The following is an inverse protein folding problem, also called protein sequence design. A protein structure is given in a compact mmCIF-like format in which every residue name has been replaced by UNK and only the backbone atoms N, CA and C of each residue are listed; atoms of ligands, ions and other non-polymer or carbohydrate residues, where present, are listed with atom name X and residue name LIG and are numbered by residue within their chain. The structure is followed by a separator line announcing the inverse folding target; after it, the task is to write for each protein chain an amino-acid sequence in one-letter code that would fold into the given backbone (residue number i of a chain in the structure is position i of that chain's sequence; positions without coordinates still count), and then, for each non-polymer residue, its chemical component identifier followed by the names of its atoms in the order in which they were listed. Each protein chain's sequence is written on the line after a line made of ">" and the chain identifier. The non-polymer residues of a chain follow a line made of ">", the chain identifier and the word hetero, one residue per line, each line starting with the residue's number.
data_IF_146214138866
#
_entry.id   IF_146214138866
#
_cell.length_a   1.000
_cell.length_b   1.000
_cell.length_c   1.000
_cell.angle_alpha   90.00
_cell.angle_beta   90.00
_cell.angle_gamma   90.00
#
_symmetry.space_group_name_H-M   'P 1'
#
loop_
_entity.id
_entity.type
_entity.pdbx_description
1 polymer ?
#
# COMPACT_ATOMS: atom_id res chain seq x y z
N UNK A 1 -67.38 -2.49 -7.63
CA UNK A 1 -66.53 -2.98 -6.98
C UNK A 1 -64.92 -3.17 -7.50
N UNK A 2 -64.26 -2.23 -6.36
CA UNK A 2 -62.89 -2.63 -6.54
C UNK A 2 -62.04 -3.12 -5.28
N UNK A 3 -61.18 -3.72 -5.77
CA UNK A 3 -60.79 -5.09 -5.09
C UNK A 3 -59.54 -4.80 -4.40
N UNK A 4 -59.00 -3.73 -3.33
CA UNK A 4 -57.39 -4.18 -3.23
C UNK A 4 -56.89 -5.26 -2.85
N UNK A 5 -55.80 -5.48 -3.27
CA UNK A 5 -54.65 -6.87 -2.98
C UNK A 5 -53.58 -6.10 -2.15
N UNK A 6 -54.19 -6.91 -0.96
CA UNK A 6 -52.96 -6.16 -0.34
C UNK A 6 -51.64 -7.03 -1.01
N UNK A 7 -50.39 -6.75 -0.88
CA UNK A 7 -49.22 -7.01 -1.17
C UNK A 7 -48.66 -7.40 0.33
N UNK A 8 -48.38 -8.96 0.16
CA UNK A 8 -47.17 -9.75 1.27
C UNK A 8 -46.07 -8.88 0.31
N UNK A 9 -45.41 -8.79 1.45
CA UNK A 9 -43.66 -8.26 0.91
C UNK A 9 -43.39 -9.48 1.98
N UNK A 10 -42.76 -10.15 0.89
CA UNK A 10 -41.04 -11.57 1.68
C UNK A 10 -40.44 -10.50 2.02
N UNK A 11 -40.10 -10.64 2.83
CA UNK A 11 -38.54 -10.58 3.61
C UNK A 11 -37.67 -11.60 2.88
N UNK A 12 -36.53 -11.41 2.09
CA UNK A 12 -35.57 -12.62 1.83
C UNK A 12 -34.44 -13.07 2.54
N UNK A 13 -35.05 -14.20 3.76
CA UNK A 13 -33.14 -14.30 4.36
C UNK A 13 -32.71 -14.02 3.12
N UNK A 14 -31.43 -13.93 3.49
CA UNK A 14 -30.29 -13.86 2.90
C UNK A 14 -28.61 -14.64 3.94
N UNK A 15 -28.29 -15.34 3.17
CA UNK A 15 -26.86 -15.68 3.86
C UNK A 15 -26.01 -14.40 3.43
N UNK A 16 -24.77 -14.03 4.12
CA UNK A 16 -23.81 -12.79 3.39
C UNK A 16 -22.66 -13.26 3.82
N UNK A 17 -21.31 -13.03 3.56
CA UNK A 17 -20.22 -12.93 3.51
C UNK A 17 -19.54 -11.95 4.43
N UNK A 18 -19.15 -11.47 5.84
CA UNK A 18 -18.62 -10.41 6.42
C UNK A 18 -16.83 -11.04 6.01
N UNK A 19 -15.70 -9.44 5.85
CA UNK A 19 -14.76 -9.86 5.70
C UNK A 19 -13.98 -8.68 6.73
N UNK A 20 -13.42 -9.27 7.89
CA UNK A 20 -12.29 -8.64 8.62
C UNK A 20 -10.79 -8.99 8.65
N UNK A 21 -10.62 -7.78 9.27
CA UNK A 21 -8.54 -7.98 9.76
C UNK A 21 -9.08 -7.44 11.21
N UNK A 22 -8.20 -8.13 11.72
CA UNK A 22 -7.49 -7.94 12.75
C UNK A 22 -6.03 -7.84 12.97
N UNK A 23 -5.59 -7.06 13.89
CA UNK A 23 -4.00 -6.70 13.74
C UNK A 23 -3.87 -6.43 15.45
N UNK A 24 -3.66 -7.20 16.70
CA UNK A 24 -3.02 -6.77 18.12
C UNK A 24 -4.53 -6.77 18.67
N UNK A 25 -5.18 -6.11 18.84
CA UNK A 25 -5.77 -5.56 19.85
C UNK A 25 -7.57 -4.51 18.46
N UNK A 26 -7.04 -4.94 17.76
CA UNK A 26 -7.95 -4.05 16.81
C UNK A 26 -8.50 -4.99 15.34
N UNK A 27 -9.67 -5.03 15.34
CA UNK A 27 -10.47 -5.34 14.76
C UNK A 27 -11.25 -4.51 13.62
N UNK A 28 -11.87 -4.77 12.52
CA UNK A 28 -12.11 -3.89 11.56
C UNK A 28 -12.88 -4.48 10.33
N UNK A 29 -13.88 -4.80 10.08
CA UNK A 29 -14.56 -4.76 8.81
C UNK A 29 -14.18 -4.03 7.46
N UNK A 30 -13.89 -4.95 6.13
CA UNK A 30 -13.34 -4.52 5.47
C UNK A 30 -14.55 -4.99 4.10
N UNK A 31 -14.39 -4.14 3.17
CA UNK A 31 -15.04 -4.46 1.99
C UNK A 31 -14.32 -4.69 0.99
N UNK A 32 -15.12 -5.76 -0.02
CA UNK A 32 -14.08 -6.62 -0.88
C UNK A 32 -13.71 -5.33 -2.18
N UNK A 33 -12.82 -5.26 -3.16
CA UNK A 33 -12.64 -4.37 -4.09
C UNK A 33 -13.36 -5.13 -5.36
N UNK A 34 -14.30 -4.90 -6.14
CA UNK A 34 -15.02 -5.65 -7.67
C UNK A 34 -14.25 -4.63 -8.47
N UNK A 35 -14.22 -6.01 -9.45
CA UNK A 35 -14.32 -5.83 -10.83
C UNK A 35 -14.35 -6.80 -11.41
N UNK A 36 -15.08 -6.77 -13.05
CA UNK A 36 -15.12 -7.45 -14.47
C UNK A 36 -13.87 -7.75 -15.16
N UNK A 37 -11.96 -7.74 -14.24
CA UNK A 37 -10.91 -8.08 -14.73
C UNK A 37 -10.29 -8.84 -14.39
N UNK A 38 -9.78 -10.33 -15.09
CA UNK A 38 -9.17 -11.04 -14.13
C UNK A 38 -8.53 -10.56 -13.44
N UNK A 39 -7.78 -11.15 -12.16
CA UNK A 39 -6.90 -10.48 -11.34
C UNK A 39 -5.40 -10.43 -11.93
N UNK A 40 -5.32 -11.24 -12.22
CA UNK A 40 -3.94 -11.38 -13.14
C UNK A 40 -3.87 -10.19 -14.20
N UNK A 41 -4.96 -9.90 -14.81
CA UNK A 41 -4.57 -8.74 -15.62
C UNK A 41 -5.08 -7.61 -14.96
N UNK A 42 -5.53 -7.15 -13.97
CA UNK A 42 -5.63 -6.40 -13.21
C UNK A 42 -4.04 -5.93 -12.32
N UNK A 43 -3.40 -7.13 -12.02
CA UNK A 43 -2.03 -6.69 -11.60
C UNK A 43 -0.86 -6.78 -12.39
N UNK A 44 -1.49 -7.38 -14.02
CA UNK A 44 -0.54 -6.78 -15.06
C UNK A 44 1.03 -6.79 -15.10
N UNK A 45 1.62 -8.23 -14.32
CA UNK A 45 3.06 -8.24 -14.06
C UNK A 45 3.55 -8.55 -16.10
N UNK A 46 4.12 -7.77 -15.96
CA UNK A 46 5.21 -8.04 -17.54
C UNK A 46 6.58 -8.72 -17.20
N UNK A 47 6.63 -9.61 -18.34
CA UNK A 47 8.04 -10.27 -18.54
C UNK A 47 8.33 -9.98 -19.36
N UNK A 48 9.47 -9.84 -19.97
CA UNK A 48 10.22 -9.99 -21.47
C UNK A 48 9.84 -11.27 -21.82
N UNK A 49 9.33 -11.12 -23.36
CA UNK A 49 9.43 -12.35 -24.09
C UNK A 49 10.39 -13.59 -24.44
N UNK A 50 11.28 -13.77 -23.89
CA UNK A 50 12.51 -14.16 -23.90
C UNK A 50 11.92 -14.99 -22.59
N UNK A 51 11.42 -14.46 -21.68
CA UNK A 51 11.24 -15.19 -20.41
C UNK A 51 10.01 -16.06 -20.22
N UNK A 52 9.53 -17.15 -19.49
CA UNK A 52 8.60 -18.09 -19.47
C UNK A 52 8.00 -18.54 -17.92
N UNK A 53 7.09 -19.13 -17.72
CA UNK A 53 7.25 -20.17 -16.01
C UNK A 53 5.67 -19.74 -16.08
N UNK A 54 5.12 -20.50 -14.77
CA UNK A 54 4.41 -20.37 -13.84
C UNK A 54 4.41 -19.27 -12.75
N UNK A 55 4.71 -17.89 -13.41
CA UNK A 55 4.55 -16.33 -12.31
C UNK A 55 3.57 -15.75 -12.63
N UNK A 56 1.94 -15.96 -13.47
CA UNK A 56 0.71 -15.48 -13.56
C UNK A 56 1.25 -14.45 -14.42
N UNK A 57 2.28 -13.71 -15.27
CA UNK A 57 2.39 -12.52 -15.94
C UNK A 57 1.57 -12.97 -17.35
N UNK A 58 0.57 -11.71 -17.61
CA UNK A 58 -0.32 -11.20 -18.60
C UNK A 58 -0.13 -10.71 -20.00
N UNK A 59 1.30 -10.67 -19.98
CA UNK A 59 2.16 -9.96 -21.86
C UNK A 59 3.35 -9.75 -21.59
N UNK A 60 4.16 -10.92 -22.21
CA UNK A 60 5.50 -10.92 -22.30
C UNK A 60 5.97 -9.67 -23.36
N UNK A 61 4.65 -9.34 -24.33
CA UNK A 61 5.25 -7.77 -24.42
C UNK A 61 5.68 -6.81 -23.81
N UNK A 62 5.85 -5.18 -24.63
CA UNK A 62 6.58 -3.54 -24.03
C UNK A 62 6.75 -3.35 -23.09
N UNK A 63 7.23 -3.17 -22.09
CA UNK A 63 7.88 -2.74 -20.99
C UNK A 63 7.10 -1.62 -20.32
N UNK A 64 7.33 -1.19 -19.31
CA UNK A 64 7.85 -1.56 -18.40
C UNK A 64 7.89 -3.23 -17.90
N UNK A 65 9.13 -3.99 -17.20
CA UNK A 65 9.46 -5.14 -17.20
C UNK A 65 9.21 -5.58 -15.13
N UNK A 66 8.76 -7.00 -15.40
CA UNK A 66 9.18 -7.12 -13.61
C UNK A 66 8.80 -5.91 -12.72
N UNK A 67 7.30 -6.03 -12.83
CA UNK A 67 6.64 -5.21 -12.16
C UNK A 67 5.24 -4.79 -12.38
N UNK A 68 4.60 -4.51 -11.09
CA UNK A 68 2.95 -4.26 -11.25
C UNK A 68 2.34 -3.26 -12.03
N UNK A 69 2.04 -3.14 -13.08
CA UNK A 69 1.80 -1.73 -14.31
C UNK A 69 0.01 -1.50 -13.84
N UNK A 70 -0.81 -2.51 -13.28
CA UNK A 70 -2.25 -2.48 -13.31
C UNK A 70 -2.22 -1.62 -12.24
N UNK A 71 -1.48 -2.27 -10.73
CA UNK A 71 -1.83 -1.45 -9.84
C UNK A 71 -0.91 -0.81 -8.79
N UNK A 72 0.51 -0.27 -9.76
CA UNK A 72 1.23 0.57 -9.05
C UNK A 72 0.91 2.08 -8.27
N UNK A 73 -0.37 2.56 -9.37
CA UNK A 73 -0.61 3.56 -8.81
C UNK A 73 -1.31 3.82 -7.52
N UNK A 74 -1.65 2.53 -6.88
CA UNK A 74 -1.83 2.25 -5.38
C UNK A 74 -0.46 2.29 -3.93
N UNK A 75 0.41 2.89 -4.81
CA UNK A 75 1.44 2.95 -3.71
C UNK A 75 2.01 4.75 -3.57
N UNK A 76 1.26 5.44 -2.88
CA UNK A 76 1.85 6.49 -2.68
C UNK A 76 3.36 6.96 -2.68
N UNK A 77 3.65 6.13 -1.72
CA UNK A 77 5.19 6.24 -1.16
C UNK A 77 5.72 4.36 -0.91
N UNK A 78 7.05 4.56 0.43
CA UNK A 78 7.35 3.20 -0.35
C UNK A 78 6.72 2.60 1.28
N UNK A 79 5.86 1.40 0.66
CA UNK A 79 4.54 1.41 0.97
C UNK A 79 4.31 -0.29 1.11
N UNK A 80 3.52 -1.23 1.76
CA UNK A 80 2.87 -2.26 1.02
C UNK A 80 1.57 -1.84 0.87
N UNK A 81 0.60 -2.63 -0.09
CA UNK A 81 -1.13 -2.19 0.02
C UNK A 81 -1.27 -3.64 0.01
N UNK A 82 -2.42 -3.90 0.80
CA UNK A 82 -3.26 -5.18 0.96
C UNK A 82 -4.86 -5.21 0.57
N UNK A 83 -5.24 -6.12 0.33
CA UNK A 83 -6.75 -6.27 0.11
C UNK A 83 -7.28 -7.49 -0.75
N UNK A 84 -8.49 -7.59 -0.51
CA UNK A 84 -9.62 -8.54 -1.15
C UNK A 84 -10.10 -8.21 -2.39
N UNK A 85 -9.72 -8.62 -3.26
CA UNK A 85 -10.59 -8.24 -5.10
C UNK A 85 -11.28 -9.47 -5.28
N UNK A 86 -12.71 -9.33 -5.22
CA UNK A 86 -13.23 -9.68 -6.19
C UNK A 86 -13.86 -9.88 -7.68
N UNK A 87 -13.18 -10.76 -8.20
CA UNK A 87 -13.07 -10.77 -9.96
C UNK A 87 -13.86 -11.22 -10.49
N UNK A 88 -13.58 -11.85 -11.97
CA UNK A 88 -14.88 -12.93 -12.39
C UNK A 88 -13.90 -14.37 -12.42
N UNK A 89 -12.57 -14.22 -11.87
CA UNK A 89 -11.90 -15.50 -11.53
C UNK A 89 -12.56 -16.06 -10.11
N UNK A 90 -13.46 -15.10 -9.17
CA UNK A 90 -13.65 -15.07 -7.84
C UNK A 90 -12.58 -14.46 -7.26
N UNK A 91 -12.57 -14.84 -5.91
CA UNK A 91 -12.03 -13.83 -4.91
C UNK A 91 -10.26 -14.14 -4.70
N UNK A 92 -9.72 -13.22 -4.48
CA UNK A 92 -8.31 -13.19 -4.03
C UNK A 92 -7.58 -12.63 -3.46
N UNK A 93 -6.53 -12.61 -2.63
CA UNK A 93 -5.80 -11.58 -1.79
C UNK A 93 -4.97 -11.07 -2.44
N UNK A 94 -4.33 -9.76 -3.10
CA UNK A 94 -3.35 -8.99 -3.77
C UNK A 94 -2.62 -8.10 -2.37
N UNK A 95 -1.49 -8.84 -2.66
CA UNK A 95 -0.60 -7.97 -2.15
C UNK A 95 0.79 -7.19 -3.21
N UNK A 96 0.83 -6.05 -2.59
CA UNK A 96 1.82 -4.92 -3.67
C UNK A 96 2.58 -4.33 -3.10
N UNK A 97 3.68 -4.49 -3.20
CA UNK A 97 5.10 -3.67 -2.44
C UNK A 97 5.42 -2.64 -3.38
N UNK A 98 6.20 -1.32 -2.59
CA UNK A 98 6.77 -0.85 -3.84
C UNK A 98 6.74 0.61 -3.35
N UNK A 99 6.63 1.22 -4.27
CA UNK A 99 6.39 2.89 -4.71
C UNK A 99 7.53 4.25 -4.57
N UNK A 100 7.77 4.93 -4.20
CA UNK A 100 8.82 5.82 -4.83
C UNK A 100 9.30 5.62 -3.51
N UNK A 101 11.05 5.68 -3.78
CA UNK A 101 12.13 5.10 -2.96
C UNK A 101 12.96 4.45 -3.47
N UNK A 102 14.28 3.71 -2.53
CA UNK A 102 14.97 2.63 -3.08
C UNK A 102 14.78 1.59 -3.40
N UNK A 103 13.93 1.17 -3.14
CA UNK A 103 13.61 -0.30 -3.03
C UNK A 103 12.75 -1.28 -2.02
N UNK A 104 12.98 -2.57 -1.64
CA UNK A 104 12.67 -3.06 -0.32
C UNK A 104 13.38 -3.91 -0.23
N UNK A 105 12.74 -4.94 0.64
CA UNK A 105 12.58 -6.85 1.18
C UNK A 105 11.51 -6.59 2.32
N UNK A 106 10.57 -7.68 2.11
CA UNK A 106 9.48 -8.14 2.93
C UNK A 106 9.65 -9.78 2.94
N UNK A 107 9.45 -10.38 3.87
CA UNK A 107 9.01 -11.54 4.21
C UNK A 107 7.51 -11.44 4.84
N UNK A 108 7.00 -12.65 4.08
CA UNK A 108 5.31 -12.71 5.10
C UNK A 108 6.04 -14.43 5.27
N UNK A 109 5.21 -14.48 6.38
CA UNK A 109 4.91 -16.28 6.35
C UNK A 109 3.20 -15.92 6.57
N UNK A 110 2.39 -17.14 6.15
CA UNK A 110 1.04 -17.05 5.97
C UNK A 110 0.69 -18.47 6.20
N UNK A 111 -0.17 -18.62 7.35
CA UNK A 111 -0.50 -19.49 7.73
C UNK A 111 -2.30 -20.00 8.31
N UNK A 112 -2.65 -20.74 7.96
CA UNK A 112 -4.27 -21.31 7.42
C UNK A 112 -4.73 -20.41 6.11
N UNK A 113 -3.64 -20.92 5.07
CA UNK A 113 -4.07 -20.53 3.30
C UNK A 113 -5.15 -22.01 2.98
N UNK A 114 -6.11 -21.89 2.22
CA UNK A 114 -6.99 -22.39 2.23
C UNK A 114 -6.23 -23.72 0.90
N UNK A 115 -6.58 -24.90 1.43
CA UNK A 115 -5.83 -26.25 0.66
C UNK A 115 -6.06 -26.14 -1.20
N UNK A 116 -6.91 -25.35 -1.93
CA UNK A 116 -7.80 -24.65 -2.96
C UNK A 116 -7.31 -23.31 -3.51
N UNK A 117 -6.84 -22.65 -2.63
CA UNK A 117 -6.41 -21.51 -3.09
C UNK A 117 -4.77 -21.79 -3.77
N UNK A 118 -4.43 -20.70 -4.60
CA UNK A 118 -3.12 -20.56 -5.22
C UNK A 118 -2.60 -19.62 -5.12
N UNK A 119 -0.91 -19.08 -5.96
CA UNK A 119 -0.66 -17.78 -6.15
C UNK A 119 -1.09 -17.99 -7.84
N UNK A 120 -1.94 -16.79 -8.25
CA UNK A 120 -2.26 -16.24 -9.42
C UNK A 120 -0.97 -15.66 -9.82
N UNK A 121 -0.16 -14.87 -9.10
CA UNK A 121 1.04 -13.89 -9.64
C UNK A 121 2.22 -14.26 -8.47
N UNK A 122 3.04 -14.24 -8.94
CA UNK A 122 4.54 -14.76 -8.37
C UNK A 122 5.43 -13.84 -9.32
N UNK A 123 5.90 -12.61 -8.40
CA UNK A 123 7.26 -11.81 -8.95
C UNK A 123 8.31 -13.03 -8.39
N UNK A 124 9.16 -12.25 -9.79
CA UNK A 124 10.31 -12.42 -9.46
C UNK A 124 10.74 -14.55 -9.40
N UNK A 125 9.77 -14.82 -10.57
CA UNK A 125 9.22 -16.29 -10.74
C UNK A 125 9.22 -16.99 -12.28
N UNK A 126 10.45 -16.50 -12.94
CA UNK A 126 10.31 -16.67 -14.31
C UNK A 126 11.68 -17.88 -14.67
N UNK A 127 11.99 -18.32 -15.92
CA UNK A 127 12.52 -19.63 -15.99
C UNK A 127 12.76 -18.72 -17.90
N UNK A 128 14.29 -18.49 -18.28
CA UNK A 128 14.96 -19.13 -19.58
C UNK A 128 14.15 -20.18 -20.36
N UNK A 129 14.19 -19.87 -22.11
CA UNK A 129 13.64 -20.63 -22.65
C UNK A 129 14.13 -22.61 -22.73
N UNK A 130 15.22 -22.95 -22.07
CA UNK A 130 15.30 -24.01 -21.15
C UNK A 130 14.97 -24.56 -20.43
N UNK A 131 14.10 -23.40 -19.55
CA UNK A 131 13.87 -24.02 -18.11
C UNK A 131 13.96 -24.04 -16.91
N UNK A 132 15.56 -23.04 -17.50
CA UNK A 132 16.28 -23.23 -15.83
C UNK A 132 15.66 -21.68 -15.16
N UNK A 133 15.25 -21.79 -14.25
CA UNK A 133 15.50 -20.05 -12.88
C UNK A 133 16.32 -19.32 -13.86
N UNK A 134 15.79 -17.89 -13.82
CA UNK A 134 16.48 -16.93 -14.17
C UNK A 134 16.96 -16.31 -13.12
N UNK A 135 18.52 -15.78 -13.25
CA UNK A 135 19.48 -15.38 -12.15
C UNK A 135 19.21 -13.89 -11.62
N UNK A 136 18.08 -13.38 -12.36
CA UNK A 136 17.67 -12.46 -11.93
C UNK A 136 16.44 -12.37 -10.79
N UNK A 137 15.83 -13.86 -10.61
CA UNK A 137 15.04 -14.35 -9.62
C UNK A 137 15.16 -14.26 -7.90
N UNK A 138 15.46 -12.74 -7.70
CA UNK A 138 15.62 -12.83 -5.72
C UNK A 138 14.42 -13.19 -5.33
N UNK A 139 13.21 -13.35 -5.39
CA UNK A 139 12.05 -13.44 -4.95
C UNK A 139 12.74 -15.25 -4.63
N UNK A 140 11.35 -15.63 -3.03
CA UNK A 140 11.82 -16.78 -2.76
C UNK A 140 10.13 -17.63 -2.32
N UNK A 141 9.48 -18.78 -3.29
CA UNK A 141 8.36 -18.91 -3.05
C UNK A 141 8.44 -20.00 -2.22
N UNK A 142 8.02 -20.45 -0.78
CA UNK A 142 7.76 -21.73 0.06
C UNK A 142 6.42 -21.60 -0.23
N UNK A 143 5.53 -22.44 -1.03
CA UNK A 143 3.83 -22.17 -1.20
C UNK A 143 3.42 -23.64 -0.87
N UNK A 144 4.01 -24.29 -0.12
CA UNK A 144 3.40 -25.87 0.46
C UNK A 144 2.31 -26.01 1.50
N UNK A 145 1.47 -26.36 1.29
CA UNK A 145 0.12 -26.55 2.21
C UNK A 145 -0.66 -25.50 2.51
N UNK A 146 -0.67 -25.46 3.93
CA UNK A 146 -1.43 -24.02 4.54
C UNK A 146 -0.51 -23.37 5.41
N UNK A 147 0.76 -23.42 5.11
CA UNK A 147 2.11 -22.74 5.65
C UNK A 147 2.91 -21.96 4.46
N UNK A 148 2.84 -20.92 4.32
CA UNK A 148 3.87 -20.43 2.98
C UNK A 148 4.39 -19.62 3.49
N UNK A 149 5.68 -19.26 2.62
CA UNK A 149 6.55 -17.91 3.01
C UNK A 149 7.15 -17.89 1.86
N UNK A 150 6.90 -16.37 2.10
CA UNK A 150 7.25 -15.87 0.71
C UNK A 150 8.32 -14.71 0.43
N UNK A 151 9.72 -14.25 0.28
CA UNK A 151 10.32 -13.41 0.26
C UNK A 151 10.77 -12.42 -0.90
N UNK A 152 10.21 -11.34 -0.82
CA UNK A 152 10.42 -10.37 -1.89
C UNK A 152 11.63 -9.46 -1.73
N UNK A 153 12.23 -9.13 -2.54
CA UNK A 153 12.79 -8.22 -2.96
C UNK A 153 12.98 -7.14 -3.88
N UNK A 154 12.71 -5.90 -4.20
CA UNK A 154 13.14 -5.19 -5.43
C UNK A 154 13.54 -3.97 -5.38
N UNK A 155 13.86 -3.72 -6.45
CA UNK A 155 14.88 -2.14 -6.61
C UNK A 155 13.60 -1.19 -6.76
N UNK A 156 14.34 0.13 -6.25
CA UNK A 156 14.06 1.65 -6.65
C UNK A 156 13.20 1.80 -7.35
N UNK A 157 12.05 2.56 -7.44
CA UNK A 157 10.58 2.75 -8.37
C UNK A 157 9.77 1.77 -9.29
N UNK A 158 10.10 0.40 -8.83
CA UNK A 158 9.48 -0.74 -9.16
C UNK A 158 8.79 -1.15 -7.96
N UNK A 159 7.71 -2.14 -8.22
CA UNK A 159 6.83 -2.88 -7.65
C UNK A 159 6.85 -4.50 -7.66
N UNK A 160 6.70 -4.68 -6.09
CA UNK A 160 6.39 -6.15 -6.01
C UNK A 160 5.35 -6.86 -6.04
N UNK A 161 5.90 -8.26 -5.28
CA UNK A 161 4.08 -8.90 -4.63
C UNK A 161 3.60 -10.51 -5.48
N UNK A 162 2.41 -10.29 -5.43
CA UNK A 162 2.02 -11.68 -5.69
C UNK A 162 0.28 -11.24 -5.28
N UNK A 163 -0.73 -12.43 -5.95
CA UNK A 163 -1.81 -12.76 -5.98
C UNK A 163 -2.05 -14.15 -4.99
N UNK A 164 -2.76 -14.10 -4.20
CA UNK A 164 -3.60 -15.68 -3.37
C UNK A 164 -5.07 -15.59 -4.05
N UNK A 165 -5.18 -16.50 -5.08
CA UNK A 165 -6.48 -16.58 -5.86
C UNK A 165 -7.66 -17.67 -5.26
N UNK A 166 -8.56 -17.90 -5.69
CA UNK A 166 -9.53 -18.75 -5.14
C UNK A 166 -9.72 -18.98 -4.08
N UNK A 167 -9.79 -18.03 -3.41
CA UNK A 167 -10.55 -18.15 -1.88
C UNK A 167 -11.78 -18.40 -1.59
N UNK A 168 -12.09 -19.33 -1.33
CA UNK A 168 -13.97 -20.17 -1.46
C UNK A 168 -14.06 -20.50 0.10
N UNK A 169 -15.35 -20.03 0.17
CA UNK A 169 -15.63 -20.82 1.90
C UNK A 169 -15.49 -19.35 2.87
N UNK A 170 -15.45 -20.42 4.00
CA UNK A 170 -14.90 -19.31 5.01
C UNK A 170 -13.28 -19.49 5.06
N UNK A 171 -12.97 -18.83 5.87
CA UNK A 171 -11.24 -18.75 5.69
C UNK A 171 -10.88 -18.08 6.72
N UNK A 172 -9.81 -18.13 7.31
CA UNK A 172 -8.25 -17.41 8.15
C UNK A 172 -7.40 -17.73 8.11
N UNK A 173 -6.80 -16.54 7.42
CA UNK A 173 -5.45 -16.51 7.29
C UNK A 173 -4.99 -15.34 7.82
N UNK A 174 -3.67 -15.91 8.73
CA UNK A 174 -2.80 -14.96 9.13
C UNK A 174 -1.26 -14.65 8.44
N UNK A 175 -1.08 -13.66 8.47
CA UNK A 175 0.66 -13.11 7.61
C UNK A 175 0.90 -13.15 9.56
N UNK A 176 2.31 -12.79 9.08
CA UNK A 176 3.35 -13.15 9.92
C UNK A 176 4.50 -12.41 9.09
N UNK A 177 4.49 -10.64 9.32
CA UNK A 177 5.11 -10.06 8.53
C UNK A 177 6.28 -9.88 9.19
N UNK A 178 7.39 -9.46 8.22
CA UNK A 178 8.99 -9.02 8.94
C UNK A 178 9.37 -8.40 7.07
N UNK A 179 9.47 -7.01 7.86
CA UNK A 179 9.70 -5.77 7.22
C UNK A 179 11.46 -5.16 7.36
N UNK A 180 11.74 -5.04 6.31
CA UNK A 180 13.14 -3.99 6.37
C UNK A 180 14.40 -5.24 6.94
N UNK A 181 14.49 -4.05 7.85
CA UNK A 181 15.72 -5.40 8.63
C UNK A 181 15.41 -6.74 9.26
N UNK A 182 14.21 -6.74 9.47
CA UNK A 182 13.73 -7.89 10.00
C UNK A 182 13.65 -9.01 9.02
N UNK A 183 13.34 -8.54 7.67
CA UNK A 183 12.88 -9.16 6.31
C UNK A 183 14.67 -10.30 6.10
N UNK A 184 13.89 -11.29 5.49
CA UNK A 184 14.85 -12.52 5.15
C UNK A 184 16.18 -11.73 3.63
N UNK A 185 15.49 -10.91 3.13
CA UNK A 185 16.41 -10.51 2.31
C UNK A 185 16.94 -9.14 1.90
N UNK A 186 16.70 -8.79 2.92
CA UNK A 186 17.23 -7.29 3.80
C UNK A 186 18.57 -7.13 3.38
N UNK A 187 19.22 -6.18 2.49
CA UNK A 187 20.28 -5.79 1.89
C UNK A 187 21.29 -6.70 1.21
N UNK A 188 20.74 -7.50 1.16
CA UNK A 188 21.08 -9.04 0.09
C UNK A 188 21.62 -8.37 -1.31
N UNK A 189 20.25 -7.95 -2.35
CA UNK A 189 19.95 -7.48 -3.28
C UNK A 189 20.15 -6.09 -3.66
N UNK A 190 18.77 -5.59 -2.96
CA UNK A 190 18.50 -3.93 -2.66
C UNK A 190 18.53 -4.07 -1.41
N UNK A 191 18.52 -2.31 -1.25
CA UNK A 191 17.75 -1.37 -0.15
C UNK A 191 16.95 -0.30 -0.54
N UNK A 192 16.15 -0.59 0.81
CA UNK A 192 15.15 0.60 1.19
C UNK A 192 14.34 0.32 2.59
N UNK A 193 13.77 1.21 2.61
CA UNK A 193 12.78 1.14 3.68
C UNK A 193 10.79 1.28 3.27
N UNK A 194 10.67 0.04 2.96
CA UNK A 194 8.88 -0.02 3.53
C UNK A 194 8.75 0.79 4.56
N UNK A 195 7.79 1.92 5.00
CA UNK A 195 7.38 2.95 5.73
C UNK A 195 5.96 2.74 6.45
N UNK A 196 5.17 2.22 5.33
CA UNK A 196 3.68 2.10 5.85
C UNK A 196 2.91 0.95 5.08
N UNK A 197 2.15 0.04 5.62
CA UNK A 197 1.34 -0.86 5.12
C UNK A 197 -0.24 -0.43 5.50
N UNK A 198 -0.61 -0.73 4.60
CA UNK A 198 -2.14 -0.76 4.49
C UNK A 198 -3.09 -1.84 3.74
N UNK A 199 -4.11 -1.73 4.52
CA UNK A 199 -5.00 -2.67 4.40
C UNK A 199 -6.14 -1.88 3.23
N UNK A 200 -6.56 -2.28 1.95
CA UNK A 200 -7.39 -1.17 1.09
C UNK A 200 -8.81 -1.76 0.82
N UNK A 201 -9.93 -0.92 1.64
CA UNK A 201 -11.20 -1.54 1.30
C UNK A 201 -12.37 -0.28 0.04
N UNK A 202 -13.26 -0.87 0.11
CA UNK A 202 -14.34 0.20 -0.55
C UNK A 202 -14.48 0.33 -2.00
N UNK A 203 -14.25 1.37 -2.94
CA UNK A 203 -14.87 1.18 -4.32
C UNK A 203 -13.49 1.85 -4.65
N UNK A 204 -13.34 2.13 -6.12
CA UNK A 204 -11.82 2.00 -6.76
C UNK A 204 -11.58 3.45 -7.25
N UNK A 205 -12.65 4.27 -7.13
CA UNK A 205 -12.76 5.74 -6.85
C UNK A 205 -12.92 6.30 -5.62
N UNK A 206 -12.61 5.16 -4.32
CA UNK A 206 -13.15 6.02 -3.22
C UNK A 206 -12.32 5.23 -2.25
N UNK A 207 -10.89 4.85 -2.11
CA UNK A 207 -10.78 3.82 -1.39
C UNK A 207 -10.11 4.06 -0.54
N UNK A 208 -10.71 3.81 0.60
CA UNK A 208 -10.18 3.44 2.39
C UNK A 208 -8.84 3.00 2.34
N UNK A 209 -8.16 3.66 3.29
CA UNK A 209 -6.41 3.40 3.80
C UNK A 209 -6.65 2.52 5.49
N UNK A 210 -6.73 1.50 5.46
CA UNK A 210 -6.50 1.52 7.22
C UNK A 210 -5.15 1.24 7.39
N UNK A 211 -4.11 1.57 8.47
CA UNK A 211 -3.19 1.40 8.35
C UNK A 211 -2.63 0.23 9.65
N UNK A 212 -2.15 -0.60 9.29
CA UNK A 212 -1.47 -1.71 9.64
C UNK A 212 0.11 -1.80 10.53
N UNK A 213 0.20 -2.11 11.32
CA UNK A 213 1.81 -2.20 11.91
C UNK A 213 2.57 -3.01 10.93
N UNK A 214 3.68 -2.97 11.05
CA UNK A 214 4.43 -3.87 10.03
C UNK A 214 5.59 -4.68 10.65
N UNK A 215 5.11 -4.79 12.08
CA UNK A 215 5.54 -5.70 13.68
C UNK A 215 4.75 -6.62 13.72
N UNK A 216 3.56 -6.83 13.71
CA UNK A 216 2.31 -6.89 13.81
C UNK A 216 1.58 -7.76 13.45
N UNK A 217 1.57 -9.31 13.39
CA UNK A 217 0.59 -10.56 12.66
C UNK A 217 -0.66 -9.65 12.52
N UNK A 218 -1.27 -10.30 11.40
CA UNK A 218 -2.56 -9.72 10.80
C UNK A 218 -3.03 -10.65 10.13
N UNK A 219 -4.59 -10.63 10.70
CA UNK A 219 -5.57 -12.38 10.45
C UNK A 219 -6.61 -11.61 9.62
N UNK A 220 -6.76 -12.18 8.65
CA UNK A 220 -7.87 -11.75 7.77
C UNK A 220 -9.09 -13.07 7.84
N UNK A 221 -10.29 -12.62 8.21
CA UNK A 221 -11.15 -14.23 8.18
C UNK A 221 -12.44 -13.57 6.89
N UNK A 222 -13.11 -14.26 6.85
CA UNK A 222 -14.16 -14.38 6.10
C UNK A 222 -15.30 -15.82 6.49
N UNK A 223 -16.03 -14.74 7.13
CA UNK A 223 -17.51 -15.97 8.26
C UNK A 223 -18.66 -15.99 7.11
N UNK A 224 -19.45 -16.91 7.27
CA UNK A 224 -20.47 -16.70 6.81
C UNK A 224 -21.76 -16.33 7.98
N UNK A 225 -22.44 -15.22 7.56
CA UNK A 225 -23.10 -14.40 8.35
C UNK A 225 -24.61 -14.55 7.83
N UNK A 226 -25.56 -15.64 9.01
CA UNK A 226 -27.05 -15.69 8.48
C UNK A 226 -27.44 -14.60 9.34
N UNK A 227 -28.49 -13.93 8.11
CA UNK A 227 -29.34 -12.81 8.69
C UNK A 227 -30.58 -13.76 9.24
N UNK A 228 -30.42 -13.63 10.85
CA UNK A 228 -31.72 -13.83 12.08
C UNK A 228 -32.34 -12.69 11.37
N UNK A 229 -33.16 -13.31 11.25
CA UNK A 229 -35.08 -12.34 10.63
C UNK A 229 -34.87 -11.39 11.95
N UNK A 230 -35.11 -10.23 11.96
CA UNK A 230 -35.40 -8.96 12.87
C UNK A 230 -36.21 -9.27 13.48
N UNK A 231 -37.04 -10.21 14.61
CA UNK A 231 -37.87 -10.52 15.22
C UNK A 231 -39.01 -9.18 14.46
N UNK A 232 -40.02 -9.79 14.00
CA UNK A 232 -41.39 -8.81 13.49
C UNK A 232 -41.49 -8.06 14.48
N UNK A 233 -41.03 -6.79 14.18
CA UNK A 233 -41.29 -5.91 15.49
C UNK A 233 -42.74 -6.07 15.73
N UNK A 234 -43.54 -6.31 16.89
CA UNK A 234 -44.79 -6.51 17.32
C UNK A 234 -45.82 -5.49 16.98
N UNK A 235 -46.77 -6.28 15.63
CA UNK A 235 -47.55 -5.26 15.51
C UNK A 235 -48.03 -3.79 16.19
N UNK A 236 -47.73 -3.08 15.96
CA UNK A 236 -48.51 -1.86 16.78
C UNK A 236 -49.90 -1.56 16.72
N UNK A 237 -50.54 -1.90 17.90
CA UNK A 237 -52.18 -2.24 17.57
C UNK A 237 -53.01 -1.34 16.73
N UNK A 238 -53.53 -1.30 15.76
CA UNK A 238 -54.32 -0.50 15.38
C UNK A 238 -55.01 0.70 16.15
N UNK A 239 -54.66 1.98 15.64
CA UNK A 239 -55.04 2.91 16.44
C UNK A 239 -56.33 3.90 15.71
N UNK A 240 -57.70 3.40 16.78
CA UNK A 240 -59.07 3.63 16.32
C UNK A 240 -58.98 4.85 15.47
N UNK A 241 -59.22 5.22 14.15
CA UNK A 241 -59.99 6.34 13.64
C UNK A 241 -61.23 7.41 14.56
N UNK A 242 -60.79 8.49 14.97
CA UNK A 242 -61.59 9.19 14.89
C UNK A 242 -61.28 10.97 15.20
N UNK A 243 -62.28 11.99 14.84
CA UNK A 243 -62.08 12.75 13.86
C UNK A 243 -61.45 14.20 14.24
N UNK A 244 -61.58 14.53 12.85
CA UNK A 244 -60.89 16.67 12.72
C UNK A 244 -61.84 17.53 13.97
N UNK A 245 -60.67 18.12 14.71
CA UNK A 245 -60.75 19.39 14.90
C UNK A 245 -59.85 20.25 15.31
N UNK A 246 -59.79 21.10 15.69
CA UNK A 246 -59.04 22.15 16.38
C UNK A 246 -57.79 23.20 16.39
N UNK A 247 -56.94 23.66 15.60
CA UNK A 247 -56.49 25.12 16.16
C UNK A 247 -55.19 24.56 17.23
N UNK A 248 -54.19 25.33 16.88
CA UNK A 248 -53.08 26.27 17.08
C UNK A 248 -52.92 25.85 18.46
N UNK A 249 -51.39 25.95 18.89
CA UNK A 249 -50.43 25.38 19.88
C UNK A 249 -48.93 25.96 19.54
N UNK A 250 -48.56 26.90 19.06
CA UNK A 250 -46.97 27.69 19.97
C UNK A 250 -46.06 26.73 21.19
N UNK A 251 -45.12 26.52 20.89
CA UNK A 251 -44.81 25.31 22.02
C UNK A 251 -43.31 24.98 21.92
N UNK A 252 -42.43 25.56 21.94
CA UNK A 252 -40.96 25.23 21.64
C UNK A 252 -40.30 24.15 22.81
N UNK A 253 -39.34 23.79 22.40
CA UNK A 253 -38.45 22.83 23.10
C UNK A 253 -37.02 22.55 22.02
N UNK A 254 -36.10 22.75 22.56
CA UNK A 254 -34.72 22.83 22.31
C UNK A 254 -34.77 21.59 22.60
N UNK A 255 -33.67 20.42 22.12
CA UNK A 255 -32.83 19.36 22.26
C UNK A 255 -31.23 19.31 21.53
N UNK A 256 -30.43 19.93 23.00
CA UNK A 256 -29.19 20.37 22.31
C UNK A 256 -28.91 18.60 22.01
N UNK A 257 -28.28 18.97 20.32
CA UNK A 257 -27.41 17.40 20.54
C UNK A 257 -26.18 18.01 20.39
N UNK A 258 -25.06 17.18 21.50
CA UNK A 258 -24.07 17.30 21.48
C UNK A 258 -23.03 16.58 21.24
N UNK A 259 -22.44 17.12 19.80
CA UNK A 259 -21.61 17.05 19.15
C UNK A 259 -20.07 17.03 19.62
N UNK A 260 -19.21 16.13 20.19
CA UNK A 260 -18.20 16.50 20.83
C UNK A 260 -17.45 16.48 19.90
N UNK A 261 -16.94 17.49 19.17
CA UNK A 261 -15.81 17.84 18.65
C UNK A 261 -14.59 18.27 19.91
N UNK A 262 -13.77 17.51 19.21
CA UNK A 262 -12.42 17.42 19.72
C UNK A 262 -11.44 18.69 18.96
N UNK A 263 -11.78 19.61 19.44
CA UNK A 263 -11.01 20.62 18.91
C UNK A 263 -9.43 20.29 19.32
N UNK A 264 -8.92 20.13 18.55
CA UNK A 264 -7.40 20.08 18.56
C UNK A 264 -6.53 21.33 17.83
N UNK A 265 -7.02 22.64 19.25
CA UNK A 265 -6.66 23.80 18.72
C UNK A 265 -5.12 23.83 19.23
N UNK A 266 -4.48 22.55 18.22
CA UNK A 266 -2.76 23.20 17.41
C UNK A 266 -2.87 24.94 16.09
N UNK A 267 -3.03 25.84 16.67
CA UNK A 267 -3.45 26.80 16.15
C UNK A 267 -2.47 27.93 15.69
N UNK A 268 -1.38 26.85 14.65
CA UNK A 268 -0.50 26.98 13.66
C UNK A 268 -1.16 27.26 12.55
N UNK A 269 -1.32 29.11 12.10
CA UNK A 269 -2.26 29.88 11.02
C UNK A 269 -1.29 29.20 9.49
N UNK A 270 -1.85 27.89 9.64
CA UNK A 270 -1.76 26.37 8.31
C UNK A 270 -2.29 27.43 6.96
N UNK A 271 -1.19 28.25 6.38
CA UNK A 271 -1.22 28.60 4.54
C UNK A 271 -1.67 27.15 3.90
N UNK A 272 -2.61 26.99 3.47
CA UNK A 272 -2.83 25.94 2.85
C UNK A 272 -2.41 25.99 1.92
N UNK A 273 -1.17 24.94 2.33
CA UNK A 273 0.17 24.51 0.87
C UNK A 273 -1.16 23.71 -0.44
N UNK A 274 -0.89 24.58 -1.52
CA UNK A 274 -1.36 24.46 -2.65
C UNK A 274 -0.79 22.74 -3.28
N UNK A 275 -2.07 22.22 -3.51
CA UNK A 275 -1.70 20.78 -3.77
C UNK A 275 -0.84 21.32 -5.17
N UNK A 276 0.35 20.68 -5.48
CA UNK A 276 1.28 20.66 -6.48
C UNK A 276 0.66 20.11 -7.74
N UNK A 277 0.97 21.26 -8.77
CA UNK A 277 0.06 20.85 -10.14
C UNK A 277 0.39 19.17 -10.80
N UNK A 278 1.53 18.54 -10.70
CA UNK A 278 1.73 17.71 -11.01
C UNK A 278 0.29 16.45 -10.15
N UNK A 279 0.06 17.05 -9.27
CA UNK A 279 -1.27 15.65 -8.58
C UNK A 279 -2.57 15.68 -9.33
N UNK A 280 -2.98 17.06 -9.60
CA UNK A 280 -3.65 17.25 -10.95
C UNK A 280 -4.04 16.73 -11.82
N UNK A 281 -3.03 16.96 -12.98
CA UNK A 281 -2.20 16.38 -13.71
C UNK A 281 -2.54 14.60 -13.88
N UNK A 282 -1.93 14.00 -13.32
CA UNK A 282 -2.20 12.33 -12.29
C UNK A 282 -3.69 12.59 -11.95
N UNK A 283 -4.55 13.03 -11.49
CA UNK A 283 -5.82 12.45 -10.96
C UNK A 283 -6.47 12.56 -12.33
N UNK A 284 -6.26 13.73 -12.98
CA UNK A 284 -7.21 13.86 -14.66
C UNK A 284 -6.65 12.42 -15.07
N UNK A 285 -5.33 11.80 -15.30
CA UNK A 285 -4.96 11.02 -16.00
C UNK A 285 -5.25 9.73 -15.70
N UNK A 286 -5.83 9.42 -14.45
CA UNK A 286 -6.42 8.68 -13.97
C UNK A 286 -8.00 8.23 -14.20
N UNK A 287 -8.56 10.02 -14.64
CA UNK A 287 -9.89 9.86 -14.41
C UNK A 287 -9.99 9.10 -16.67
N UNK A 288 -9.14 9.48 -17.37
CA UNK A 288 -8.93 9.17 -18.14
C UNK A 288 -8.71 7.80 -19.02
N UNK A 289 -8.05 6.94 -18.16
CA UNK A 289 -7.71 5.50 -18.17
C UNK A 289 -8.72 4.89 -17.81
N UNK A 290 -9.28 5.20 -16.47
CA UNK A 290 -10.85 4.77 -16.47
C UNK A 290 -11.72 4.78 -17.31
N UNK A 291 -11.99 5.98 -18.78
CA UNK A 291 -12.93 5.91 -18.92
C UNK A 291 -12.67 5.53 -20.60
N UNK A 292 -11.17 5.65 -20.86
CA UNK A 292 -11.32 4.40 -22.28
C UNK A 292 -10.96 2.64 -21.58
N UNK A 293 -10.67 2.87 -20.22
CA UNK A 293 -11.03 1.37 -19.83
C UNK A 293 -12.15 0.91 -20.24
N UNK A 294 -13.31 1.68 -19.56
CA UNK A 294 -14.30 1.50 -19.85
C UNK A 294 -15.10 1.05 -21.38
N UNK A 295 -14.42 2.05 -22.39
CA UNK A 295 -14.59 2.11 -23.07
C UNK A 295 -14.14 0.71 -23.97
N UNK A 296 -13.04 0.34 -23.84
CA UNK A 296 -12.78 -1.10 -24.50
C UNK A 296 -13.34 -2.23 -23.94
N UNK A 297 -13.60 -2.34 -22.52
CA UNK A 297 -13.93 -3.30 -21.87
C UNK A 297 -15.88 -3.30 -22.49
N UNK A 298 -15.97 -2.50 -22.60
CA UNK A 298 -17.40 -2.33 -23.50
C UNK A 298 -17.66 -2.65 -25.02
N UNK A 299 -16.23 -3.04 -25.94
CA UNK A 299 -16.05 -3.59 -27.09
C UNK A 299 -16.15 -4.68 -26.80
N UNK A 300 -15.30 -5.58 -26.01
CA UNK A 300 -15.19 -6.79 -25.62
C UNK A 300 -16.56 -7.52 -25.27
N UNK A 301 -16.94 -7.07 -24.44
CA UNK A 301 -18.57 -7.32 -23.60
C UNK A 301 -19.53 -7.76 -24.99
N UNK A 302 -19.13 -6.60 -25.88
CA UNK A 302 -19.98 -6.49 -27.75
C UNK A 302 -19.38 -7.78 -28.27
N UNK A 303 -18.53 -8.59 -27.91
CA UNK A 303 -17.47 -9.41 -28.53
C UNK A 303 -16.93 -8.87 -30.19
N UNK A 304 -16.69 -7.46 -30.20
CA UNK A 304 -15.73 -6.58 -30.97
C UNK A 304 -14.65 -7.26 -31.45
N UNK A 305 -14.08 -7.60 -32.38
CA UNK A 305 -12.94 -8.41 -32.64
C UNK A 305 -11.70 -6.77 -32.53
N UNK A 306 -12.14 -5.51 -32.43
CA UNK A 306 -11.07 -4.70 -32.48
C UNK A 306 -10.81 -4.53 -31.19
N UNK A 307 -11.34 -5.01 -29.79
CA UNK A 307 -11.70 -4.52 -28.59
C UNK A 307 -9.81 -4.75 -27.89
N UNK A 308 -8.94 -5.27 -28.52
CA UNK A 308 -7.52 -5.61 -28.28
C UNK A 308 -6.84 -4.27 -29.38
N UNK A 309 -7.21 -3.92 -29.93
CA UNK A 309 -6.66 -3.07 -30.81
C UNK A 309 -7.12 -1.49 -29.96
N UNK A 310 -8.21 -1.63 -29.51
CA UNK A 310 -8.35 -0.36 -28.53
C UNK A 310 -7.89 -0.29 -26.83
N UNK A 311 -8.12 -1.57 -26.48
CA UNK A 311 -7.09 -1.98 -25.10
C UNK A 311 -5.40 -1.39 -25.54
N UNK A 312 -4.95 -1.54 -26.36
CA UNK A 312 -3.68 -1.33 -26.49
C UNK A 312 -3.33 0.16 -26.86
N UNK A 313 -4.10 0.89 -27.74
CA UNK A 313 -4.21 2.21 -27.81
C UNK A 313 -4.53 2.59 -26.21
N UNK A 314 -5.42 2.79 -25.85
CA UNK A 314 -5.46 3.06 -24.32
C UNK A 314 -4.72 3.44 -23.23
N UNK A 315 -3.73 1.86 -23.75
CA UNK A 315 -2.68 1.49 -22.86
C UNK A 315 -1.17 2.73 -22.93
N UNK A 316 -1.29 2.84 -24.46
CA UNK A 316 -0.21 3.70 -24.73
C UNK A 316 -0.73 4.52 -23.96
N UNK A 317 -1.23 5.47 -24.66
CA UNK A 317 -1.28 7.00 -23.93
C UNK A 317 -1.93 7.03 -22.51
N UNK A 318 -2.29 6.02 -21.84
CA UNK A 318 -2.19 5.56 -20.43
C UNK A 318 -0.65 6.08 -19.98
N UNK A 319 0.65 5.54 -20.48
CA UNK A 319 1.71 4.83 -20.72
C UNK A 319 2.17 6.80 -20.84
N UNK A 320 1.83 7.49 -21.98
CA UNK A 320 2.40 8.73 -22.56
C UNK A 320 1.86 9.65 -21.85
N UNK A 321 1.00 9.48 -20.97
CA UNK A 321 0.56 10.76 -19.63
C UNK A 321 1.07 10.32 -18.77
N UNK A 322 0.99 8.89 -18.26
CA UNK A 322 2.22 8.60 -16.83
C UNK A 322 3.35 9.38 -16.70
N UNK A 323 4.13 8.92 -18.15
CA UNK A 323 5.48 9.50 -18.21
C UNK A 323 5.58 11.33 -17.92
N UNK A 324 4.74 11.73 -18.61
CA UNK A 324 4.44 13.10 -18.65
C UNK A 324 3.70 13.69 -17.09
N UNK A 325 3.19 13.07 -16.14
CA UNK A 325 3.09 13.45 -14.74
C UNK A 325 4.31 13.11 -14.11
N UNK A 326 5.20 12.23 -14.18
CA UNK A 326 6.29 11.48 -13.84
C UNK A 326 7.42 12.71 -13.64
N UNK A 327 7.75 13.35 -15.00
CA UNK A 327 8.69 14.15 -15.49
C UNK A 327 8.41 15.47 -14.38
N UNK A 328 7.08 15.69 -14.69
CA UNK A 328 6.50 16.99 -13.81
C UNK A 328 6.69 16.66 -12.04
N UNK A 329 6.21 15.52 -11.66
CA UNK A 329 7.00 15.38 -10.46
C UNK A 329 8.52 15.37 -9.76
N UNK A 330 9.18 14.77 -10.71
CA UNK A 330 10.60 15.04 -10.52
C UNK A 330 10.77 15.78 -10.41
N UNK A 331 10.90 16.68 -11.60
CA UNK A 331 11.15 18.43 -11.79
C UNK A 331 10.65 19.24 -10.43
N UNK A 332 9.48 18.86 -10.02
CA UNK A 332 8.90 19.45 -8.66
C UNK A 332 9.99 19.27 -7.52
N UNK A 333 10.24 17.74 -7.45
CA UNK A 333 11.09 16.97 -6.12
C UNK A 333 12.69 18.13 -6.66
N UNK A 334 13.22 17.97 -7.79
CA UNK A 334 14.27 18.72 -7.51
C UNK A 334 14.32 19.98 -6.83
N UNK A 335 13.62 20.85 -7.79
CA UNK A 335 12.91 22.32 -7.31
C UNK A 335 12.80 22.48 -6.00
N UNK A 336 11.99 21.72 -4.85
CA UNK A 336 11.95 21.47 -3.25
C UNK A 336 13.43 21.30 -2.56
N UNK A 337 13.88 20.05 -2.94
CA UNK A 337 15.37 20.21 -2.58
C UNK A 337 16.21 21.26 -3.07
N UNK A 338 16.38 22.04 -3.95
CA UNK A 338 17.08 22.90 -4.42
C UNK A 338 16.22 24.09 -3.31
N UNK A 339 15.15 24.31 -3.19
CA UNK A 339 14.56 25.43 -2.19
C UNK A 339 14.91 25.11 -0.36
N UNK A 340 15.08 23.42 -0.19
CA UNK A 340 15.27 23.35 0.85
C UNK A 340 17.01 23.32 1.24
N UNK A 341 17.87 23.34 0.48
CA UNK A 341 19.37 23.76 0.17
C UNK A 341 19.72 25.02 0.26
N UNK A 342 18.59 25.70 -0.17
CA UNK A 342 19.17 27.09 -0.11
C UNK A 342 18.47 27.65 1.67
N UNK A 343 17.48 27.15 1.93
CA UNK A 343 17.28 27.76 3.04
C UNK A 343 18.15 26.93 4.91
N UNK A 344 18.64 25.60 3.76
CA UNK A 344 20.08 25.48 5.20
C UNK A 344 20.87 26.10 4.94
N UNK A 345 21.64 26.87 3.61
CA UNK A 345 22.29 27.85 3.76
C UNK A 345 22.04 29.02 4.43
N UNK A 346 21.43 29.61 4.28
CA UNK A 346 20.75 30.43 5.05
C UNK A 346 21.10 30.65 6.58
N UNK A 347 20.43 29.64 6.70
CA UNK A 347 20.19 29.18 8.27
C UNK A 347 21.65 29.38 8.88
N UNK A 348 22.86 28.28 8.08
CA UNK A 348 24.34 28.40 8.45
C UNK A 348 24.78 29.75 8.81
N UNK A 349 24.63 30.49 7.27
CA UNK A 349 24.79 32.29 7.61
C UNK A 349 24.30 32.94 8.91
N UNK A 350 23.55 32.67 9.37
CA UNK A 350 22.09 33.28 10.75
C UNK A 350 23.27 32.80 11.67
N UNK A 351 23.43 31.24 12.11
CA UNK A 351 24.34 30.35 13.34
C UNK A 351 25.68 31.54 13.13
N UNK A 352 25.74 31.52 12.12
CA UNK A 352 27.78 32.36 12.45
C UNK A 352 27.94 33.96 12.82
N UNK A 353 26.10 34.23 12.34
CA UNK A 353 26.17 35.90 12.73
C UNK A 353 26.00 36.17 13.72
N UNK A 354 25.07 35.21 15.02
CA UNK A 354 24.65 35.24 15.94
C UNK A 354 26.42 34.95 17.25
N UNK A 355 27.19 33.72 16.68
CA UNK A 355 27.99 33.83 17.00
C UNK A 355 29.23 34.56 17.00
N UNK A 356 29.65 35.65 16.10
CA UNK A 356 30.45 36.68 16.37
C UNK A 356 29.66 37.95 17.16
N UNK A 357 28.78 38.25 17.36
CA UNK A 357 28.30 38.84 18.30
C UNK A 357 28.26 38.65 19.68
N UNK A 358 28.08 37.36 20.32
CA UNK A 358 28.89 37.08 21.71
C UNK A 358 30.21 36.70 22.02
N UNK A 359 31.27 37.42 21.04
CA UNK A 359 32.67 37.41 21.62
C UNK A 359 33.25 38.67 21.71
N UNK A 360 32.65 39.30 21.99
CA UNK A 360 32.72 40.57 22.45
C UNK A 360 31.97 41.59 23.69
N UNK A 361 31.03 40.65 24.32
CA UNK A 361 30.59 40.87 25.55
C UNK A 361 30.45 40.28 26.92
N UNK A 362 32.21 39.58 26.46
CA UNK A 362 32.91 38.39 27.83
C UNK A 362 33.98 39.80 28.86
N UNK A 363 34.02 40.70 28.77
CA UNK A 363 35.09 41.60 29.03
C UNK A 363 34.91 42.25 30.56
N UNK A 364 33.58 42.19 30.96
CA UNK A 364 33.18 42.97 32.30
C UNK A 364 32.33 42.30 33.43
N UNK A 365 33.05 41.12 33.79
CA UNK A 365 32.39 40.50 34.84
C UNK A 365 33.20 40.02 35.76
N UNK A 366 34.55 40.55 35.99
CA UNK A 366 35.40 40.11 37.12
C UNK A 366 35.05 40.49 38.36
N UNK A 367 34.75 40.08 39.19
CA UNK A 367 34.32 40.65 40.94
C UNK A 367 33.28 40.02 41.12
N UNK A 368 33.07 38.85 41.54
CA UNK A 368 32.54 38.43 42.99
C UNK A 368 32.60 36.99 43.46
N UNK A 369 33.63 37.05 43.74
CA UNK A 369 34.37 36.09 44.72
C UNK A 369 33.38 36.23 46.04
N UNK A 370 32.04 35.11 46.24
CA UNK A 370 31.73 34.88 48.03
C UNK A 370 31.89 33.77 47.97
N UNK A 371 32.56 33.20 48.21
CA UNK A 371 32.45 31.71 49.50
C UNK A 371 31.41 31.52 50.06
N UNK A 372 30.91 30.05 49.96
CA UNK A 372 30.44 29.58 50.85
C UNK A 372 29.18 28.13 50.49
N UNK A 373 30.13 26.87 50.68
CA UNK A 373 29.32 25.88 51.54
C UNK A 373 28.91 24.86 50.98
N UNK A 374 29.43 23.34 51.05
CA UNK A 374 29.16 21.98 51.02
C UNK A 374 27.65 21.81 50.56
N UNK A 375 26.94 21.60 50.08
CA UNK A 375 25.85 20.53 49.75
C UNK A 375 26.07 18.91 48.80
N UNK A 376 26.24 18.43 50.28
CA UNK A 376 25.85 17.25 50.52
C UNK A 376 25.39 16.05 48.81
N UNK A 377 26.13 15.02 49.08
CA UNK A 377 25.86 13.87 48.55
C UNK A 377 24.86 13.28 48.46
N UNK A 378 23.93 13.15 46.98
CA UNK A 378 23.00 11.90 46.51
C UNK A 378 23.81 11.80 45.41
N UNK A 379 24.18 10.38 45.66
CA UNK A 379 24.10 9.14 44.64
C UNK A 379 22.95 9.01 44.32
N UNK A 380 23.33 8.89 42.29
CA UNK A 380 22.29 7.95 41.93
C UNK A 380 23.17 7.30 40.86
N UNK A 381 23.21 6.03 41.15
CA UNK A 381 23.95 5.00 40.01
C UNK A 381 22.72 4.97 38.90
N UNK A 382 23.47 5.27 37.95
CA UNK A 382 22.65 4.87 36.30
C UNK A 382 23.62 4.44 35.71
N UNK A 383 24.16 3.25 35.39
CA UNK A 383 25.78 2.16 34.82
C UNK A 383 25.16 3.12 33.26
N UNK A 384 25.86 3.39 32.39
CA UNK A 384 26.24 3.50 30.65
C UNK A 384 27.21 2.18 31.06
N UNK A 385 26.76 1.26 30.25
CA UNK A 385 27.23 0.63 29.67
C UNK A 385 27.68 0.83 28.41
N UNK A 386 28.81 1.30 28.09
CA UNK A 386 29.64 1.58 26.90
C UNK A 386 29.90 0.38 26.15
N UNK A 387 29.49 0.06 25.46
CA UNK A 387 29.82 -1.52 24.04
C UNK A 387 30.51 -0.75 23.21
N UNK A 388 31.95 -0.84 23.17
CA UNK A 388 33.13 -0.88 22.15
C UNK A 388 33.15 -1.80 21.07
N UNK A 389 32.42 -1.45 20.05
CA UNK A 389 32.30 -2.51 18.78
C UNK A 389 33.78 -2.24 18.14
N UNK A 390 34.30 -2.90 17.96
CA UNK A 390 35.69 -3.61 17.31
C UNK A 390 35.51 -3.13 15.41
N UNK A 391 36.08 -2.38 15.21
CA UNK A 391 35.86 -2.19 13.57
C UNK A 391 37.06 -3.75 13.19
N UNK A 392 35.99 -4.49 12.39
CA UNK A 392 37.07 -5.38 10.84
C UNK A 392 37.25 -4.35 9.87
N UNK A 393 38.64 -4.82 9.77
CA UNK A 393 39.00 -3.95 8.62
C UNK A 393 38.69 -5.56 7.58
N UNK A 394 38.22 -5.11 6.36
CA UNK A 394 37.58 -5.43 4.89
C UNK A 394 38.86 -5.90 4.34
N UNK A 395 39.60 -7.21 4.07
CA UNK A 395 40.89 -7.04 3.27
C UNK A 395 40.57 -6.72 2.16
N UNK A 396 41.39 -6.75 1.18
CA UNK A 396 41.17 -6.34 -0.64
C UNK A 396 41.62 -8.10 -0.72
N UNK A 397 40.66 -8.27 -1.19
CA UNK A 397 41.25 -9.79 -2.22
C UNK A 397 41.45 -9.06 -3.52
N UNK A 398 42.53 -8.95 -4.14
CA UNK A 398 43.65 -9.45 -5.47
C UNK A 398 43.26 -10.79 -5.46
N UNK A 399 41.92 -11.52 -6.37
CA UNK A 399 41.98 -12.20 -7.63
C UNK A 399 42.96 -11.90 -8.14
N UNK A 400 44.56 -12.01 -9.15
CA UNK A 400 44.53 -12.53 -9.76
C UNK A 400 44.33 -13.91 -10.81
N UNK A 401 43.62 -14.27 -12.25
CA UNK A 401 43.36 -15.41 -12.91
C UNK A 401 42.91 -15.07 -14.12
N UNK A 402 43.75 -14.63 -15.03
CA UNK A 402 44.36 -15.73 -16.52
C UNK A 402 43.55 -17.08 -16.35
N UNK A 403 42.93 -16.80 -17.72
CA UNK A 403 42.66 -17.47 -18.44
C UNK A 403 42.57 -16.92 -20.34
N UNK A 404 43.60 -17.25 -20.94
CA UNK A 404 44.08 -17.93 -21.97
C UNK A 404 43.54 -17.76 -23.12
N UNK A 405 44.05 -17.41 -24.37
CA UNK A 405 43.73 -17.49 -25.64
C UNK A 405 43.80 -18.88 -26.01
N UNK A 406 42.85 -18.91 -26.63
CA UNK A 406 42.68 -20.18 -27.90
C UNK A 406 41.91 -19.39 -28.97
N UNK A 407 43.08 -19.02 -29.86
CA UNK A 407 42.89 -18.92 -31.71
C UNK A 407 42.69 -20.43 -31.79
N UNK A 408 41.38 -20.61 -32.57
CA UNK A 408 41.70 -21.98 -33.59
C UNK A 408 40.69 -21.99 -34.82
N UNK A 409 41.82 -21.84 -36.14
CA UNK A 409 41.87 -21.47 -36.99
C UNK A 409 40.55 -22.86 -37.63
N UNK A 410 40.13 -22.60 -38.96
CA UNK A 410 40.23 -23.35 -40.05
C UNK A 410 38.82 -24.20 -40.10
N UNK A 411 38.09 -23.95 -41.82
CA UNK A 411 37.43 -25.06 -42.10
C UNK A 411 36.01 -25.18 -42.15
N UNK A 412 34.83 -24.73 -42.95
CA UNK A 412 34.86 -24.91 -44.69
C UNK A 412 33.75 -23.99 -45.45
#
# INVERSE_FOLDING_TARGET
>A
MLGSQAGATHTKTGTHREYRVKQGDREFEIGLLAGDTPVKELYDLRIPDWYSGDNGATDPGEGPYYESLGLGYLLEEPSTVLFLYDGPDGLSLVALHGGSGDGGSVTWRLTGVPTDADWLVKDDLYTYPDGEPADSNYDRWNVSGSDHVIDWTWRGGRTDGGVLGYLSGEFEITIHPAYNTDATLYGQYYSGEVTTWHVLSGEWDSLTRQSLNLHETVTITCEIVEDLDSPESPESPATPEDPKDGEDGDGSKDSEKRKGERDNDNDDKGKKKEKPEWKKDRDEARKERKEKRDEWQEKRDNGEDDWKEARDEARKEAKEKRDEWQDKRDEWQEKRDEEKGEREEEKDDRDDKDREDDEDNDEDDEDNDDDSQPRRGRGNARGQRRGKGQGKARGRREDDGDESDTDDDDDD
#
